data_IF_429059233636
#
_entry.id   IF_429059233636
#
_cell.length_a   1.000
_cell.length_b   1.000
_cell.length_c   1.000
_cell.angle_alpha   90.00
_cell.angle_beta   90.00
_cell.angle_gamma   90.00
#
_symmetry.space_group_name_H-M   'P 1'
#
loop_
_entity.id
_entity.type
_entity.pdbx_description
1 polymer ?
#
# COMPACT_ATOMS: atom_id res chain seq x y z
N UNK A 1 -3.17 5.39 18.28
CA UNK A 1 -4.37 5.59 17.38
C UNK A 1 -4.29 5.00 15.59
N UNK A 2 -4.47 4.35 15.24
CA UNK A 2 -4.12 3.89 14.00
C UNK A 2 -5.25 3.30 13.43
N UNK A 3 -5.63 2.85 11.77
CA UNK A 3 -6.89 2.13 11.44
C UNK A 3 -5.66 1.60 10.51
N UNK A 4 -5.58 -0.28 10.13
CA UNK A 4 -5.46 -0.89 9.07
C UNK A 4 -6.56 -1.25 8.32
N UNK A 5 -6.74 -1.07 7.03
CA UNK A 5 -7.73 -1.01 5.58
C UNK A 5 -6.86 -2.21 5.34
N UNK A 6 -7.94 -3.26 5.25
CA UNK A 6 -7.86 -4.22 4.25
C UNK A 6 -8.84 -4.78 3.51
N UNK A 7 -8.18 -5.82 2.91
CA UNK A 7 -9.51 -6.77 2.02
C UNK A 7 -10.07 -7.47 3.09
N UNK A 8 -11.43 -7.97 2.66
CA UNK A 8 -11.94 -8.76 3.26
C UNK A 8 -11.80 -10.03 3.48
N UNK A 9 -11.05 -10.66 2.50
CA UNK A 9 -10.20 -12.09 2.44
C UNK A 9 -9.06 -12.39 3.81
N UNK A 10 -8.55 -10.53 3.68
CA UNK A 10 -7.93 -10.64 4.74
C UNK A 10 -7.88 -10.16 6.39
N UNK A 11 -9.26 -9.93 6.27
CA UNK A 11 -10.01 -9.81 7.80
C UNK A 11 -10.38 -11.19 8.13
N UNK A 12 -10.92 -11.87 6.63
CA UNK A 12 -11.71 -13.10 7.44
C UNK A 12 -10.13 -14.34 8.07
N UNK A 13 -9.31 -13.93 7.34
CA UNK A 13 -7.73 -14.77 7.63
C UNK A 13 -7.62 -14.32 9.44
N UNK A 14 -7.35 -12.77 9.33
CA UNK A 14 -7.12 -12.18 10.98
C UNK A 14 -7.95 -13.21 11.64
N UNK A 15 -9.59 -12.95 11.22
CA UNK A 15 -10.64 -13.51 12.13
C UNK A 15 -10.27 -15.06 12.74
N UNK A 16 -9.84 -15.63 11.38
CA UNK A 16 -9.82 -17.45 12.34
C UNK A 16 -8.20 -17.39 12.51
N UNK A 17 -7.30 -17.01 12.50
CA UNK A 17 -6.29 -17.09 12.99
C UNK A 17 -5.23 -16.23 13.37
N UNK A 18 -5.83 -14.99 13.64
CA UNK A 18 -4.75 -13.84 14.21
C UNK A 18 -4.12 -13.46 15.66
N UNK A 19 -3.38 -12.60 15.99
CA UNK A 19 -2.88 -12.96 16.93
C UNK A 19 -3.05 -11.43 17.57
N UNK A 20 -3.73 -10.78 18.25
CA UNK A 20 -4.11 -9.44 18.72
C UNK A 20 -3.18 -8.95 19.78
N UNK A 21 -2.39 -8.37 19.53
CA UNK A 21 -0.96 -7.87 20.63
C UNK A 21 -0.70 -6.44 19.73
N UNK A 22 -0.44 -5.42 20.96
CA UNK A 22 0.21 -4.34 20.54
C UNK A 22 1.55 -4.15 20.27
N UNK A 23 1.99 -4.16 18.88
CA UNK A 23 3.17 -4.55 18.53
C UNK A 23 3.82 -3.39 17.78
N UNK A 24 2.76 -2.34 17.61
CA UNK A 24 3.67 -1.31 16.84
C UNK A 24 4.62 -0.47 17.22
N UNK A 25 4.95 -0.56 18.53
CA UNK A 25 6.43 0.38 19.28
C UNK A 25 7.10 -1.08 19.89
N UNK A 26 6.74 -2.31 18.96
CA UNK A 26 8.19 -3.13 19.72
C UNK A 26 9.17 -3.36 18.85
N UNK A 27 10.68 -3.58 19.04
CA UNK A 27 11.76 -4.03 18.32
C UNK A 27 11.86 -2.65 17.27
N UNK A 28 11.30 -1.75 17.63
CA UNK A 28 11.78 -0.29 17.13
C UNK A 28 13.35 0.09 16.59
N UNK A 29 13.92 -0.17 17.42
CA UNK A 29 15.61 -0.08 17.10
C UNK A 29 15.93 -1.05 16.23
N UNK A 30 15.58 -2.27 16.09
CA UNK A 30 15.93 -3.30 15.62
C UNK A 30 15.24 -2.45 13.70
N UNK A 31 14.21 -2.38 13.69
CA UNK A 31 13.59 -1.84 12.59
C UNK A 31 14.27 -0.50 11.88
N UNK A 32 14.83 -0.03 12.91
CA UNK A 32 15.91 1.14 12.41
C UNK A 32 17.01 0.68 11.96
N UNK A 33 17.47 -0.27 12.43
CA UNK A 33 18.71 -1.06 12.22
C UNK A 33 18.98 -2.00 10.75
N UNK A 34 17.47 -2.73 10.66
CA UNK A 34 17.22 -3.14 9.29
C UNK A 34 17.30 -1.81 7.82
N UNK A 35 16.52 -1.05 8.66
CA UNK A 35 16.59 0.32 7.34
C UNK A 35 18.22 0.91 7.20
N UNK A 36 18.85 0.90 8.18
CA UNK A 36 20.28 1.43 7.74
C UNK A 36 21.10 0.49 7.23
N UNK A 37 20.65 -0.88 6.98
CA UNK A 37 21.56 -2.09 6.53
C UNK A 37 20.80 -1.84 4.95
N UNK A 38 20.28 -1.32 4.35
CA UNK A 38 19.34 -1.27 2.95
C UNK A 38 20.72 -1.01 2.16
N UNK A 39 21.55 -0.08 2.35
CA UNK A 39 23.16 0.58 1.30
C UNK A 39 23.59 -0.33 1.44
N UNK A 40 24.01 -1.75 2.25
CA UNK A 40 25.01 -2.57 2.06
C UNK A 40 25.02 -3.81 1.55
N UNK A 41 23.29 -3.53 0.63
CA UNK A 41 22.92 -4.41 0.03
C UNK A 41 22.46 -3.98 -1.40
N UNK A 42 22.80 -2.74 -1.23
CA UNK A 42 23.13 -1.58 -2.85
C UNK A 42 21.63 -1.63 -3.00
N UNK A 43 20.28 -1.74 -2.27
CA UNK A 43 19.61 -0.93 -1.70
C UNK A 43 19.37 0.74 -1.05
N UNK A 44 18.98 1.03 -2.11
CA UNK A 44 18.80 2.86 -2.26
C UNK A 44 17.20 3.34 -1.86
N UNK A 45 16.77 3.27 -0.32
CA UNK A 45 15.26 3.19 -0.23
C UNK A 45 14.31 4.87 -1.31
N UNK A 46 15.49 5.76 -0.81
CA UNK A 46 14.64 6.81 -1.61
C UNK A 46 14.62 6.14 -3.42
N UNK A 47 15.00 5.84 -3.65
CA UNK A 47 14.79 5.24 -4.88
C UNK A 47 13.83 5.14 -5.06
N UNK A 48 13.67 3.62 -4.46
CA UNK A 48 12.47 2.45 -4.32
C UNK A 48 11.45 3.26 -4.20
N UNK A 49 11.47 4.27 -2.73
CA UNK A 49 10.03 5.11 -2.72
C UNK A 49 9.78 5.91 -4.09
N UNK A 50 10.44 6.53 -4.62
CA UNK A 50 10.26 7.04 -5.42
C UNK A 50 9.66 6.35 -6.49
N UNK A 51 9.88 5.29 -6.72
CA UNK A 51 9.42 4.50 -8.09
C UNK A 51 8.25 4.23 -7.64
N UNK A 52 7.75 3.66 -6.81
CA UNK A 52 6.53 3.07 -5.63
C UNK A 52 5.51 3.93 -6.10
N UNK A 53 6.36 5.48 -5.64
CA UNK A 53 5.13 6.65 -5.71
C UNK A 53 4.88 6.61 -7.17
N UNK A 54 5.64 7.02 -8.28
CA UNK A 54 5.60 7.54 -9.49
C UNK A 54 4.36 6.13 -9.78
N UNK A 55 4.39 4.68 -9.71
CA UNK A 55 3.80 4.02 -10.44
C UNK A 55 2.60 3.99 -9.39
N UNK A 56 2.36 4.20 -8.32
CA UNK A 56 1.06 4.54 -7.63
C UNK A 56 0.52 5.37 -8.12
N UNK A 57 0.63 6.66 -8.80
CA UNK A 57 0.11 7.82 -9.29
C UNK A 57 -0.13 7.38 -10.43
N UNK A 58 0.36 6.30 -11.50
CA UNK A 58 -0.19 5.49 -12.62
C UNK A 58 -1.22 4.60 -12.08
N UNK A 59 -1.31 3.83 -11.82
CA UNK A 59 -1.89 2.57 -11.22
C UNK A 59 -3.27 3.41 -10.85
N UNK A 60 -3.49 4.43 -10.21
CA UNK A 60 -4.20 6.05 -9.73
C UNK A 60 -5.03 6.15 -10.84
N UNK A 61 -4.22 6.61 -11.51
CA UNK A 61 -4.94 7.72 -12.75
C UNK A 61 -5.60 6.52 -14.01
N UNK A 62 -4.83 5.43 -14.38
CA UNK A 62 -5.45 4.48 -15.24
C UNK A 62 -6.70 4.16 -15.05
N UNK A 63 -6.99 3.45 -13.89
CA UNK A 63 -8.60 3.01 -13.48
C UNK A 63 -10.11 4.39 -13.57
N UNK A 64 -9.05 5.53 -13.43
CA UNK A 64 -10.14 6.81 -12.99
C UNK A 64 -10.33 7.05 -14.39
N UNK A 65 -9.34 7.07 -15.74
CA UNK A 65 -9.65 7.54 -17.30
C UNK A 65 -10.31 6.42 -17.34
N UNK A 66 -10.47 4.89 -17.02
CA UNK A 66 -11.56 4.22 -17.51
C UNK A 66 -12.94 3.85 -16.74
N UNK A 67 -13.00 4.62 -15.64
CA UNK A 67 -14.51 4.97 -15.32
C UNK A 67 -14.94 5.81 -15.64
N UNK A 68 -14.37 7.39 -16.12
CA UNK A 68 -14.76 8.44 -17.00
C UNK A 68 -15.09 7.77 -18.38
N UNK A 69 -14.29 7.11 -18.69
CA UNK A 69 -14.89 6.59 -20.26
C UNK A 69 -15.67 5.55 -20.23
N UNK A 70 -16.36 5.37 -18.92
CA UNK A 70 -16.90 4.15 -18.79
C UNK A 70 -18.25 5.08 -18.80
N UNK A 71 -18.30 6.00 -18.30
CA UNK A 71 -19.27 6.51 -17.57
C UNK A 71 -20.05 7.44 -19.13
N UNK A 72 -18.84 7.85 -19.79
CA UNK A 72 -18.85 8.99 -21.30
C UNK A 72 -19.56 8.08 -22.19
N UNK A 73 -19.27 6.83 -21.93
CA UNK A 73 -19.98 5.74 -23.13
C UNK A 73 -21.41 5.11 -22.58
N UNK A 74 -21.46 5.48 -21.59
CA UNK A 74 -22.95 4.75 -21.11
C UNK A 74 -23.86 5.82 -20.69
N UNK A 75 -23.59 7.23 -20.66
CA UNK A 75 -24.23 8.39 -20.95
C UNK A 75 -25.45 8.22 -21.98
N UNK A 76 -26.60 8.05 -21.89
CA UNK A 76 -27.49 7.89 -23.17
C UNK A 76 -27.75 9.53 -23.64
N UNK A 77 -26.99 10.00 -25.16
CA UNK A 77 -27.77 11.63 -25.44
C UNK A 77 -28.93 11.76 -25.50
N UNK A 78 -28.90 12.67 -24.02
CA UNK A 78 -30.10 13.36 -23.77
C UNK A 78 -30.41 14.03 -24.88
#
# INVERSE_FOLDING_TARGET
DTVNTAPLETIDAYRDHGDPKARLEQDVAEARSALKRLPELGINIDQVTQQLEDDGVVKFNEPFDKLLQTLASTSPRM
#
